data_IF_625946211886
#
_entry.id   IF_625946211886
#
_cell.length_a   1.000
_cell.length_b   1.000
_cell.length_c   1.000
_cell.angle_alpha   90.00
_cell.angle_beta   90.00
_cell.angle_gamma   90.00
#
_symmetry.space_group_name_H-M   'P 1'
#
loop_
_entity.id
_entity.type
_entity.pdbx_description
1 polymer ?
#
# COMPACT_ATOMS: atom_id res chain seq x y z
N UNK A 1 12.08 -17.06 16.34
CA UNK A 1 12.93 -18.16 15.29
C UNK A 1 12.85 -18.40 13.92
N UNK A 2 11.50 -18.17 13.72
CA UNK A 2 10.71 -18.56 12.30
C UNK A 2 11.11 -17.14 11.28
N UNK A 3 11.04 -16.13 11.64
CA UNK A 3 11.53 -15.19 10.85
C UNK A 3 13.16 -14.94 11.12
N UNK A 4 14.01 -15.52 11.79
CA UNK A 4 15.26 -15.21 11.78
C UNK A 4 15.74 -16.72 10.57
N UNK A 5 14.70 -17.33 10.71
CA UNK A 5 15.09 -18.79 9.27
C UNK A 5 14.86 -18.09 7.88
N UNK A 6 13.62 -17.14 8.04
CA UNK A 6 13.34 -16.53 6.66
C UNK A 6 14.25 -15.62 6.32
N UNK A 7 14.47 -14.78 7.30
CA UNK A 7 15.76 -13.69 7.28
C UNK A 7 17.60 -14.29 6.73
N UNK A 8 17.20 -15.11 7.58
CA UNK A 8 18.79 -16.20 7.10
C UNK A 8 18.46 -16.75 5.28
N UNK A 9 17.29 -16.85 5.27
CA UNK A 9 17.02 -18.00 4.01
C UNK A 9 17.10 -17.10 2.90
N UNK A 10 16.45 -15.43 3.44
CA UNK A 10 17.03 -14.48 2.33
C UNK A 10 18.10 -13.69 1.96
N UNK A 11 19.03 -13.58 3.51
CA UNK A 11 20.42 -13.52 3.10
C UNK A 11 21.08 -14.24 2.40
N UNK A 12 20.69 -15.29 2.67
CA UNK A 12 21.88 -16.84 1.74
C UNK A 12 21.33 -17.27 0.60
N UNK A 13 19.74 -16.74 0.07
CA UNK A 13 19.37 -16.67 -1.40
C UNK A 13 20.27 -16.49 -2.19
N UNK A 14 21.09 -15.48 -2.41
CA UNK A 14 21.94 -14.96 -3.17
C UNK A 14 23.71 -15.70 -3.49
N UNK A 15 23.75 -16.20 -1.99
CA UNK A 15 25.18 -17.20 -1.61
C UNK A 15 24.73 -18.60 -2.03
N UNK A 16 23.29 -19.23 -2.19
CA UNK A 16 23.17 -19.78 -2.68
C UNK A 16 22.89 -19.90 -3.99
N UNK A 17 22.58 -19.07 -4.66
CA UNK A 17 22.25 -18.88 -6.15
C UNK A 17 23.43 -18.82 -6.57
N UNK A 18 24.80 -18.01 -5.97
CA UNK A 18 26.27 -18.01 -6.58
C UNK A 18 26.66 -19.54 -6.54
N UNK A 19 26.75 -20.11 -4.92
CA UNK A 19 27.19 -21.32 -4.77
C UNK A 19 26.54 -22.81 -6.17
N UNK A 20 25.02 -22.22 -5.91
CA UNK A 20 24.63 -23.24 -7.26
C UNK A 20 25.01 -23.14 -8.52
N UNK A 21 25.33 -21.86 -8.90
CA UNK A 21 25.98 -21.28 -10.47
C UNK A 21 27.16 -22.34 -10.62
N UNK A 22 27.80 -21.49 -9.14
CA UNK A 22 29.32 -22.14 -9.55
C UNK A 22 29.72 -23.70 -9.64
N UNK A 23 28.87 -24.60 -8.74
CA UNK A 23 28.67 -25.94 -8.41
C UNK A 23 28.24 -26.51 -10.20
N UNK A 24 27.35 -25.97 -11.22
CA UNK A 24 27.18 -26.01 -12.05
C UNK A 24 28.03 -25.82 -13.15
N UNK A 25 28.71 -24.40 -12.72
CA UNK A 25 29.65 -24.14 -14.25
C UNK A 25 31.06 -24.60 -13.60
N UNK A 26 31.21 -25.18 -13.07
CA UNK A 26 32.70 -25.99 -12.45
C UNK A 26 32.94 -27.69 -13.32
N UNK A 27 31.54 -27.97 -13.30
CA UNK A 27 31.37 -28.91 -14.20
C UNK A 27 31.06 -28.26 -15.51
N UNK A 28 30.64 -27.34 -16.42
CA UNK A 28 30.76 -27.03 -17.16
C UNK A 28 32.07 -26.33 -18.26
N UNK A 29 33.21 -26.10 -16.88
CA UNK A 29 34.66 -26.09 -17.39
C UNK A 29 35.21 -26.91 -17.75
N UNK A 30 34.88 -27.93 -16.60
CA UNK A 30 35.56 -29.35 -16.88
C UNK A 30 35.54 -30.09 -17.70
N UNK A 31 34.63 -29.83 -19.06
CA UNK A 31 34.30 -30.00 -20.19
C UNK A 31 34.70 -29.45 -21.29
N UNK A 32 35.16 -28.61 -21.08
CA UNK A 32 35.78 -27.03 -22.22
C UNK A 32 36.85 -26.71 -21.77
N UNK A 33 38.20 -27.45 -22.57
CA UNK A 33 39.34 -27.27 -22.33
C UNK A 33 39.89 -26.25 -22.25
N UNK A 34 39.74 -24.88 -21.99
CA UNK A 34 40.64 -23.83 -22.02
C UNK A 34 40.65 -22.72 -21.05
N UNK A 35 41.61 -22.84 -19.93
CA UNK A 35 41.67 -22.42 -18.69
C UNK A 35 41.84 -20.77 -18.58
N UNK A 36 42.44 -20.82 -19.99
CA UNK A 36 42.06 -19.13 -20.19
C UNK A 36 40.29 -18.34 -20.17
N UNK A 37 39.56 -19.06 -21.00
CA UNK A 37 38.18 -18.65 -21.09
C UNK A 37 38.12 -18.93 -19.81
N UNK A 38 38.10 -19.63 -18.58
CA UNK A 38 37.67 -19.74 -17.33
C UNK A 38 38.04 -18.79 -16.44
N UNK A 39 38.79 -18.45 -16.68
CA UNK A 39 39.24 -17.38 -15.85
C UNK A 39 38.84 -15.74 -16.29
N UNK A 40 38.62 -15.43 -17.31
CA UNK A 40 38.21 -14.35 -17.96
C UNK A 40 36.83 -14.51 -17.65
N UNK A 41 35.88 -15.58 -17.71
CA UNK A 41 34.32 -15.81 -17.29
C UNK A 41 34.14 -15.34 -15.69
N UNK A 42 35.03 -16.31 -14.89
CA UNK A 42 34.88 -16.11 -13.67
C UNK A 42 35.60 -14.68 -12.61
N UNK A 43 36.46 -13.89 -13.39
CA UNK A 43 36.90 -12.08 -12.99
C UNK A 43 35.50 -11.60 -13.67
N UNK A 44 34.87 -11.94 -14.97
CA UNK A 44 33.45 -11.23 -14.85
C UNK A 44 32.48 -11.73 -13.87
N UNK A 45 32.31 -13.16 -13.09
CA UNK A 45 31.69 -13.63 -12.30
C UNK A 45 31.47 -12.68 -10.88
N UNK A 46 32.89 -12.54 -10.82
CA UNK A 46 33.10 -11.60 -9.05
C UNK A 46 32.97 -9.94 -9.38
N UNK A 47 33.21 -9.86 -10.71
CA UNK A 47 33.33 -8.46 -10.55
C UNK A 47 31.06 -7.82 -10.65
N UNK A 48 30.71 -9.10 -11.43
CA UNK A 48 29.15 -8.64 -11.31
C UNK A 48 28.93 -8.49 -10.23
N UNK A 49 29.13 -9.75 -9.42
CA UNK A 49 28.35 -10.52 -7.84
C UNK A 49 28.82 -9.02 -7.01
N UNK A 50 29.84 -8.38 -7.10
CA UNK A 50 30.35 -7.27 -6.48
C UNK A 50 29.55 -5.83 -6.31
N UNK A 51 29.15 -5.93 -8.14
CA UNK A 51 28.79 -4.98 -8.55
C UNK A 51 26.84 -4.73 -7.97
N UNK A 52 26.08 -6.47 -7.93
CA UNK A 52 25.03 -6.79 -7.74
C UNK A 52 25.20 -6.26 -6.11
N UNK A 53 26.22 -6.55 -5.19
CA UNK A 53 26.12 -7.10 -3.97
C UNK A 53 25.69 -5.19 -3.63
N UNK A 54 26.99 -4.55 -4.35
CA UNK A 54 27.03 -2.80 -4.07
C UNK A 54 25.59 -2.38 -4.04
N UNK A 55 24.63 -2.62 -5.35
CA UNK A 55 23.71 -2.23 -5.68
C UNK A 55 22.72 -2.48 -4.88
N UNK A 56 22.71 -3.55 -4.51
CA UNK A 56 21.26 -4.27 -3.71
C UNK A 56 21.74 -4.20 -2.19
N UNK A 57 22.77 -3.48 -1.85
CA UNK A 57 23.27 -2.82 -0.60
C UNK A 57 22.64 -1.65 -0.19
N UNK A 58 23.37 -0.91 -1.66
CA UNK A 58 22.57 0.98 -2.00
C UNK A 58 20.90 0.98 -1.85
N UNK A 59 20.40 0.15 -2.58
CA UNK A 59 18.73 -0.20 -2.26
C UNK A 59 18.22 -0.17 -1.25
N UNK A 60 18.84 -1.52 -0.68
CA UNK A 60 18.40 -1.60 1.21
C UNK A 60 19.15 -0.72 1.95
N UNK A 61 19.86 -0.29 1.93
CA UNK A 61 20.65 0.99 2.88
C UNK A 61 19.04 2.08 2.55
N UNK A 62 18.57 2.39 1.26
CA UNK A 62 17.89 3.44 0.65
C UNK A 62 16.38 3.35 1.24
N UNK A 63 15.91 1.80 1.18
CA UNK A 63 14.86 1.16 2.22
C UNK A 63 14.81 1.61 2.99
N UNK A 64 16.29 1.39 3.91
CA UNK A 64 16.02 1.45 5.32
C UNK A 64 16.13 2.88 5.99
N UNK A 65 17.11 4.02 5.38
CA UNK A 65 16.94 5.25 5.35
C UNK A 65 15.31 5.83 5.16
N UNK A 66 14.67 5.50 4.18
CA UNK A 66 12.85 5.90 3.72
C UNK A 66 12.24 5.64 5.01
N UNK A 67 12.33 4.22 5.34
CA UNK A 67 11.60 3.28 6.24
C UNK A 67 11.93 4.54 7.65
N UNK A 68 13.07 4.59 8.35
CA UNK A 68 13.25 5.72 9.48
C UNK A 68 13.00 6.79 9.12
N UNK A 69 13.00 7.43 7.79
CA UNK A 69 12.46 8.90 7.96
C UNK A 69 11.04 9.01 7.89
N UNK A 70 9.95 7.88 7.38
CA UNK A 70 8.99 7.88 7.41
C UNK A 70 8.61 7.52 8.90
N UNK A 71 9.22 6.26 9.60
CA UNK A 71 8.73 6.30 11.06
C UNK A 71 8.80 7.72 11.98
N UNK A 72 10.16 8.55 11.67
CA UNK A 72 10.07 10.16 12.23
C UNK A 72 9.26 10.63 12.42
N UNK A 73 9.09 10.73 10.66
CA UNK A 73 7.66 11.39 10.68
C UNK A 73 6.45 11.51 10.26
N UNK A 74 5.82 10.18 11.00
CA UNK A 74 5.15 9.45 11.91
C UNK A 74 4.65 9.56 13.52
N UNK A 75 6.20 9.22 14.13
CA UNK A 75 6.13 9.78 15.57
C UNK A 75 6.51 11.34 15.82
N UNK A 76 6.50 12.12 14.75
CA UNK A 76 6.73 13.68 15.11
C UNK A 76 6.14 14.30 14.29
N UNK A 77 4.55 14.09 14.23
CA UNK A 77 3.24 14.62 13.22
C UNK A 77 2.77 16.07 13.82
N UNK A 78 3.10 16.13 15.20
CA UNK A 78 2.91 17.20 15.52
C UNK A 78 3.65 18.30 15.74
N UNK A 79 5.46 17.84 15.71
CA UNK A 79 6.17 19.19 16.16
C UNK A 79 7.24 19.14 14.58
N UNK A 80 7.94 20.23 14.85
CA UNK A 80 8.99 20.69 13.57
C UNK A 80 10.47 19.66 13.71
N UNK A 81 10.55 19.17 14.51
CA UNK A 81 11.58 18.31 14.41
C UNK A 81 11.76 17.82 13.26
N UNK A 82 13.28 18.03 12.29
CA UNK A 82 14.01 17.24 11.29
C UNK A 82 14.46 16.27 11.32
N UNK A 83 14.11 14.74 10.86
CA UNK A 83 15.00 14.24 10.31
C UNK A 83 16.65 14.17 9.88
N UNK A 84 17.27 14.19 11.34
CA UNK A 84 18.28 13.92 10.38
C UNK A 84 19.54 12.99 11.21
N UNK A 85 19.83 12.30 9.73
CA UNK A 85 20.63 10.49 10.60
C UNK A 85 22.16 10.14 9.68
N UNK A 86 22.83 10.05 10.31
CA UNK A 86 24.27 9.80 9.42
C UNK A 86 24.32 8.95 10.43
N UNK A 87 25.14 7.72 9.71
CA UNK A 87 25.60 6.28 10.31
C UNK A 87 26.61 6.74 10.99
N UNK A 88 27.66 7.68 10.88
CA UNK A 88 28.41 8.44 11.48
C UNK A 88 28.63 8.32 12.43
N UNK A 89 27.46 8.90 13.38
CA UNK A 89 27.38 9.12 14.62
C UNK A 89 27.10 8.17 15.29
N UNK A 90 26.71 6.91 15.44
CA UNK A 90 26.46 5.65 15.87
C UNK A 90 27.21 5.16 16.83
N UNK A 91 28.50 5.27 15.90
CA UNK A 91 30.20 4.75 15.99
C UNK A 91 30.60 5.44 17.49
N UNK A 92 30.37 6.93 17.68
CA UNK A 92 31.55 7.82 18.23
C UNK A 92 30.50 7.93 19.33
N UNK A 93 29.24 7.99 19.28
CA UNK A 93 28.20 8.48 20.92
C UNK A 93 27.54 7.38 21.07
N UNK A 94 27.87 6.30 20.77
CA UNK A 94 27.16 4.85 21.67
C UNK A 94 24.96 5.16 21.30
N UNK A 95 25.01 6.15 20.43
CA UNK A 95 23.18 5.89 20.17
C UNK A 95 22.86 5.03 19.25
N UNK A 96 22.02 4.61 18.95
CA UNK A 96 21.31 4.06 18.17
C UNK A 96 19.97 4.57 17.38
N UNK A 97 19.70 4.09 16.25
CA UNK A 97 19.36 4.59 15.33
C UNK A 97 17.35 5.01 16.10
N UNK A 98 17.33 3.90 17.00
CA UNK A 98 16.21 4.45 17.91
C UNK A 98 16.14 5.76 18.25
N UNK A 99 17.31 6.27 19.15
CA UNK A 99 17.34 7.51 19.71
C UNK A 99 17.12 8.75 18.19
N UNK A 100 17.15 8.25 17.23
CA UNK A 100 16.90 9.54 16.09
C UNK A 100 15.54 9.66 15.42
N UNK A 101 14.84 8.58 15.94
CA UNK A 101 13.51 8.40 15.57
C UNK A 101 12.28 8.39 16.78
N UNK A 102 12.90 8.27 18.48
CA UNK A 102 11.69 8.09 19.33
C UNK A 102 11.38 9.83 19.69
N UNK A 103 9.86 9.56 19.55
CA UNK A 103 9.16 11.00 20.04
C UNK A 103 9.85 11.43 21.76
N UNK A 104 9.60 12.66 21.96
CA UNK A 104 10.00 12.44 23.51
C UNK A 104 9.03 11.77 24.47
N UNK A 105 7.86 11.32 24.04
CA UNK A 105 7.28 10.25 25.00
C UNK A 105 5.68 9.78 24.47
N UNK A 106 5.02 9.14 24.85
CA UNK A 106 3.71 8.36 24.46
C UNK A 106 3.08 8.58 25.96
N UNK A 107 1.40 9.19 25.42
CA UNK A 107 0.70 9.07 26.73
C UNK A 107 -0.36 8.46 26.48
N UNK A 108 -0.74 7.44 27.51
CA UNK A 108 -2.35 6.33 27.42
C UNK A 108 -3.15 6.84 28.36
N UNK A 109 -4.02 8.08 28.34
CA UNK A 109 -4.45 8.48 29.70
C UNK A 109 -5.86 7.33 30.27
N UNK A 110 -6.34 7.28 29.10
CA UNK A 110 -7.92 6.68 29.02
C UNK A 110 -8.03 5.60 28.36
N UNK A 111 -6.64 4.81 27.83
CA UNK A 111 -7.00 3.70 26.62
C UNK A 111 -7.50 4.39 24.99
N UNK A 112 -8.74 4.80 25.54
CA UNK A 112 -9.59 5.20 24.46
C UNK A 112 -8.44 6.12 22.58
N UNK A 113 -7.95 7.08 23.40
CA UNK A 113 -6.69 7.91 22.49
C UNK A 113 -5.41 7.43 23.42
N UNK A 114 -4.60 8.20 22.53
CA UNK A 114 -3.20 8.46 23.13
C UNK A 114 -2.70 9.85 23.13
N UNK A 115 -1.66 10.51 22.85
CA UNK A 115 -0.87 11.67 22.64
C UNK A 115 0.61 11.24 22.61
N UNK A 116 0.68 12.00 21.18
CA UNK A 116 2.29 12.30 20.89
C UNK A 116 2.69 13.45 20.77
N UNK A 117 3.35 13.71 21.60
CA UNK A 117 3.62 15.10 21.96
C UNK A 117 2.53 15.98 22.57
N UNK A 118 2.29 16.85 21.54
CA UNK A 118 0.80 18.02 21.90
C UNK A 118 -0.03 17.04 21.25
N UNK A 119 0.12 16.17 19.81
CA UNK A 119 -1.01 15.98 19.21
C UNK A 119 -1.62 14.80 20.12
N UNK A 120 -3.11 14.77 19.49
CA UNK A 120 -4.13 14.10 20.40
C UNK A 120 -4.16 12.75 19.45
N UNK A 121 -4.44 11.74 19.55
CA UNK A 121 -3.98 10.68 18.28
C UNK A 121 -5.44 9.72 19.20
N UNK A 122 -6.03 8.60 17.90
CA UNK A 122 -6.69 7.58 18.33
C UNK A 122 -6.67 6.28 16.99
N UNK A 123 -6.40 5.31 17.41
CA UNK A 123 -6.21 4.13 16.67
C UNK A 123 -7.70 3.41 16.30
N UNK A 124 -8.39 3.48 15.17
CA UNK A 124 -9.64 2.44 14.72
C UNK A 124 -8.84 1.27 14.03
N UNK A 125 -9.78 0.26 13.96
CA UNK A 125 -10.24 -0.26 12.52
C UNK A 125 -10.92 -0.15 11.81
N UNK A 126 -10.82 -0.81 10.79
CA UNK A 126 -12.56 -0.93 9.60
C UNK A 126 -12.74 -2.41 9.56
N UNK A 127 -14.26 -2.08 10.34
CA UNK A 127 -14.74 -3.41 10.40
C UNK A 127 -16.04 -3.64 8.73
N UNK A 128 -15.15 -4.59 7.92
CA UNK A 128 -15.84 -4.63 6.47
C UNK A 128 -16.47 -5.92 6.38
N UNK A 129 -18.13 -5.03 6.84
CA UNK A 129 -19.57 -6.04 6.96
C UNK A 129 -20.27 -6.02 5.57
N UNK A 130 -19.53 -4.86 4.43
CA UNK A 130 -20.48 -5.69 2.88
C UNK A 130 -19.73 -6.75 2.39
N UNK A 131 -20.68 -7.50 1.65
CA UNK A 131 -20.02 -8.01 -0.08
C UNK A 131 -18.97 -7.46 -0.76
N UNK A 132 -19.24 -6.24 -0.98
CA UNK A 132 -18.64 -5.80 -1.93
C UNK A 132 -18.09 -4.49 -1.44
N UNK A 133 -17.01 -3.78 -1.95
CA UNK A 133 -16.40 -2.64 -1.55
C UNK A 133 -15.98 -1.62 -2.47
N UNK A 134 -16.54 -0.47 -2.35
CA UNK A 134 -16.15 0.94 -3.92
C UNK A 134 -14.45 1.22 -3.28
N UNK A 135 -14.16 1.04 -4.52
CA UNK A 135 -12.57 1.27 -4.82
C UNK A 135 -12.29 3.05 -4.51
N UNK A 136 -13.55 3.55 -4.46
CA UNK A 136 -13.49 5.52 -3.97
C UNK A 136 -13.12 5.16 -2.22
N UNK A 137 -13.37 4.32 -1.51
CA UNK A 137 -13.48 4.08 -0.40
C UNK A 137 -12.14 4.74 0.37
N UNK A 138 -10.80 4.05 -0.14
CA UNK A 138 -9.41 4.56 0.13
C UNK A 138 -9.25 5.87 -0.44
N UNK A 139 -9.64 6.40 -1.12
CA UNK A 139 -10.25 7.81 -2.02
C UNK A 139 -10.71 8.46 -1.13
N UNK A 140 -11.64 8.29 0.02
CA UNK A 140 -12.34 9.02 0.34
C UNK A 140 -11.90 9.26 1.60
N UNK A 141 -10.83 8.11 2.23
CA UNK A 141 -10.35 8.30 3.61
C UNK A 141 -8.99 9.18 3.15
N UNK A 142 -8.17 9.11 2.10
CA UNK A 142 -7.12 9.84 1.78
C UNK A 142 -7.55 11.00 1.83
N UNK A 143 -8.75 11.72 1.17
CA UNK A 143 -9.20 13.05 0.80
C UNK A 143 -9.69 13.84 2.16
N UNK A 144 -9.65 13.07 3.05
CA UNK A 144 -9.51 13.76 4.63
C UNK A 144 -9.05 15.35 4.86
N UNK A 145 -9.40 16.56 5.42
CA UNK A 145 -8.31 17.82 5.45
C UNK A 145 -7.74 17.58 6.89
N UNK A 146 -7.28 16.55 7.42
CA UNK A 146 -7.04 16.26 8.61
C UNK A 146 -5.56 15.40 8.33
N UNK A 147 -4.90 15.29 9.43
CA UNK A 147 -3.47 14.47 9.39
C UNK A 147 -3.85 13.29 10.04
N UNK A 148 -3.39 12.15 9.15
CA UNK A 148 -4.07 11.02 9.56
C UNK A 148 -2.79 9.94 8.85
N UNK A 149 -3.25 8.46 9.04
CA UNK A 149 -2.27 7.59 8.39
C UNK A 149 -3.50 6.46 8.55
N UNK A 150 -3.53 5.96 6.87
CA UNK A 150 -4.10 4.35 7.16
C UNK A 150 -3.14 3.56 6.59
N UNK A 151 -3.09 2.41 7.52
CA UNK A 151 -1.93 1.03 7.02
C UNK A 151 -3.28 0.12 6.66
N UNK A 152 -2.67 -0.25 5.52
CA UNK A 152 -3.51 -1.94 5.33
C UNK A 152 -1.76 -2.95 5.48
N UNK A 153 -2.38 -3.95 6.93
CA UNK A 153 -1.10 -5.27 6.39
C UNK A 153 -2.48 -6.38 5.35
N UNK A 154 -1.51 -7.01 4.31
CA UNK A 154 -2.03 -7.63 3.64
C UNK A 154 -1.13 -9.08 3.51
N UNK A 155 -1.80 -10.02 3.91
CA UNK A 155 -1.13 -11.25 4.10
C UNK A 155 -1.95 -12.74 2.94
N UNK A 156 -0.79 -13.02 2.08
CA UNK A 156 -2.00 -14.08 0.80
C UNK A 156 -1.68 -15.35 2.09
N UNK A 157 -2.70 -15.78 2.05
CA UNK A 157 -2.99 -17.26 2.66
C UNK A 157 -2.33 -18.34 1.55
N UNK A 158 -1.75 -19.62 1.90
CA UNK A 158 -2.17 -20.66 1.10
C UNK A 158 -3.21 -21.37 0.35
N UNK A 159 -3.12 -21.27 -0.42
CA UNK A 159 -4.63 -22.14 -1.23
C UNK A 159 -5.76 -23.29 -0.79
N UNK A 160 -4.38 -23.85 -0.48
CA UNK A 160 -5.36 -25.19 0.15
C UNK A 160 -5.55 -25.09 1.59
N UNK A 161 -4.82 -24.73 2.65
CA UNK A 161 -5.13 -23.57 3.34
C UNK A 161 -6.64 -23.13 3.47
N UNK A 162 -6.71 -22.28 2.44
CA UNK A 162 -7.99 -21.03 2.10
C UNK A 162 -9.02 -21.84 1.94
N UNK A 163 -9.00 -23.06 0.83
CA UNK A 163 -9.97 -24.01 0.36
C UNK A 163 -10.68 -25.03 1.29
N UNK A 164 -9.47 -25.34 2.51
CA UNK A 164 -9.73 -25.89 3.70
C UNK A 164 -10.94 -25.43 4.72
N UNK A 165 -10.04 -23.86 4.96
CA UNK A 165 -10.79 -23.15 5.82
C UNK A 165 -12.04 -22.74 5.52
N UNK A 166 -12.75 -22.80 4.23
CA UNK A 166 -13.97 -22.27 3.81
C UNK A 166 -14.82 -23.21 3.58
N UNK A 167 -14.53 -24.61 3.26
CA UNK A 167 -15.27 -26.01 3.41
C UNK A 167 -16.04 -26.11 4.99
N UNK A 168 -14.68 -26.04 5.97
CA UNK A 168 -14.89 -25.67 7.04
C UNK A 168 -16.36 -25.28 7.56
N UNK A 169 -16.44 -23.53 7.45
CA UNK A 169 -17.43 -22.80 7.34
C UNK A 169 -18.68 -23.13 6.75
N UNK A 170 -18.54 -23.68 5.54
CA UNK A 170 -19.67 -24.19 4.80
C UNK A 170 -20.47 -25.44 6.01
N UNK A 171 -20.07 -25.82 5.84
CA UNK A 171 -19.90 -27.26 6.85
C UNK A 171 -20.50 -26.85 8.46
N UNK A 172 -20.20 -25.84 9.20
CA UNK A 172 -20.52 -25.22 10.26
C UNK A 172 -21.71 -24.22 10.02
N UNK A 173 -21.83 -23.63 8.92
CA UNK A 173 -23.40 -22.98 8.59
C UNK A 173 -24.27 -23.67 8.36
N UNK A 174 -23.83 -24.71 7.21
CA UNK A 174 -24.82 -25.94 6.98
C UNK A 174 -25.64 -26.85 8.10
N UNK A 175 -24.38 -26.85 8.90
CA UNK A 175 -24.74 -27.74 10.34
C UNK A 175 -25.85 -26.57 11.32
N UNK A 176 -25.57 -25.38 11.20
CA UNK A 176 -26.78 -24.37 11.73
C UNK A 176 -27.73 -23.95 11.23
N UNK A 177 -27.68 -24.41 10.00
CA UNK A 177 -29.53 -24.57 8.87
C UNK A 177 -29.67 -25.59 9.34
N UNK A 178 -29.58 -26.67 9.70
CA UNK A 178 -30.36 -27.94 10.09
C UNK A 178 -30.66 -27.98 11.57
N UNK A 179 -29.84 -27.31 12.95
CA UNK A 179 -30.41 -26.98 13.93
C UNK A 179 -31.36 -25.80 13.96
N UNK A 180 -31.68 -24.85 13.61
CA UNK A 180 -32.73 -24.04 13.32
C UNK A 180 -33.75 -25.30 12.70
N UNK A 181 -33.80 -25.67 11.17
CA UNK A 181 -35.17 -26.28 10.67
C UNK A 181 -35.33 -27.31 12.03
N UNK A 182 -34.57 -27.94 12.73
CA UNK A 182 -35.06 -28.98 13.83
C UNK A 182 -36.15 -28.19 14.52
N UNK A 183 -35.55 -26.70 15.32
CA UNK A 183 -35.87 -25.90 16.26
C UNK A 183 -37.41 -25.92 15.49
N UNK A 184 -37.64 -25.22 14.17
CA UNK A 184 -38.70 -25.02 14.02
C UNK A 184 -39.80 -26.15 13.25
N UNK A 185 -39.26 -27.27 13.41
CA UNK A 185 -40.07 -28.37 13.38
C UNK A 185 -40.72 -28.52 14.94
N UNK A 186 -39.73 -28.57 15.65
CA UNK A 186 -40.56 -28.99 16.81
C UNK A 186 -41.54 -27.24 17.56
N UNK A 187 -41.07 -26.14 17.14
CA UNK A 187 -41.81 -25.06 17.48
C UNK A 187 -43.64 -25.17 16.72
N UNK A 188 -43.31 -25.75 15.46
CA UNK A 188 -44.70 -25.92 14.44
C UNK A 188 -44.57 -24.67 13.68
N UNK A 189 -43.26 -24.17 13.38
CA UNK A 189 -43.21 -22.79 12.34
C UNK A 189 -42.99 -23.73 11.38
N UNK A 190 -43.35 -23.09 10.09
CA UNK A 190 -42.68 -23.42 8.51
C UNK A 190 -40.40 -23.58 8.80
N UNK A 191 -40.56 -24.72 8.11
CA UNK A 191 -39.23 -25.13 7.80
C UNK A 191 -38.77 -24.19 7.10
N UNK A 192 -38.99 -23.28 5.90
CA UNK A 192 -38.46 -22.43 5.08
C UNK A 192 -38.28 -21.27 5.72
N UNK A 193 -39.01 -20.97 7.33
CA UNK A 193 -37.97 -20.06 7.88
C UNK A 193 -36.68 -19.84 8.70
N UNK A 194 -36.07 -20.12 7.55
CA UNK A 194 -34.32 -19.91 7.70
C UNK A 194 -34.45 -18.09 8.13
N UNK A 195 -33.30 -17.75 9.45
CA UNK A 195 -32.87 -16.32 9.14
C UNK A 195 -32.46 -16.28 8.05
N UNK A 196 -32.67 -15.00 7.32
CA UNK A 196 -31.65 -14.41 6.37
C UNK A 196 -30.65 -14.61 5.75
N UNK A 197 -29.63 -14.01 7.20
CA UNK A 197 -28.66 -14.09 7.30
C UNK A 197 -27.44 -15.04 7.13
N UNK A 198 -28.16 -16.18 7.72
CA UNK A 198 -27.87 -17.86 7.61
C UNK A 198 -27.58 -17.90 6.59
N UNK A 199 -28.95 -17.54 5.45
CA UNK A 199 -28.76 -17.87 3.88
C UNK A 199 -27.77 -17.28 3.11
N UNK A 200 -27.59 -16.27 3.45
CA UNK A 200 -26.92 -15.61 2.71
C UNK A 200 -25.13 -15.87 3.06
N UNK A 201 -25.16 -16.06 4.41
CA UNK A 201 -23.25 -16.18 4.60
C UNK A 201 -23.79 -17.91 3.98
N UNK A 202 -24.32 -18.59 3.82
CA UNK A 202 -24.04 -19.60 3.13
C UNK A 202 -24.31 -19.33 1.77
N UNK A 203 -24.46 -18.76 1.20
CA UNK A 203 -24.74 -18.41 -0.09
C UNK A 203 -23.28 -17.91 -0.80
N UNK A 204 -22.83 -16.91 0.36
CA UNK A 204 -21.32 -16.00 -0.08
C UNK A 204 -19.98 -17.26 0.20
N UNK A 205 -20.31 -18.18 1.39
CA UNK A 205 -19.11 -19.22 1.40
C UNK A 205 -19.41 -19.64 0.37
N UNK A 206 -20.21 -20.39 -0.27
CA UNK A 206 -20.52 -21.26 -1.42
C UNK A 206 -19.70 -20.68 -2.63
N UNK A 207 -20.33 -19.59 -2.90
CA UNK A 207 -19.49 -18.49 -4.19
C UNK A 207 -18.16 -18.26 -3.97
N UNK A 208 -17.82 -18.14 -2.72
CA UNK A 208 -15.87 -17.68 -2.85
C UNK A 208 -15.47 -18.82 -2.80
N UNK A 209 -15.76 -20.05 -2.51
CA UNK A 209 -15.40 -21.33 -2.57
C UNK A 209 -15.21 -21.67 -3.83
N UNK A 210 -16.00 -21.63 -4.84
CA UNK A 210 -16.07 -21.65 -6.49
C UNK A 210 -14.81 -20.84 -7.11
N UNK A 211 -15.10 -19.24 -6.51
CA UNK A 211 -13.81 -18.32 -6.78
C UNK A 211 -13.07 -18.93 -6.44
N UNK A 212 -12.34 -19.24 -5.77
CA UNK A 212 -11.11 -19.60 -5.33
C UNK A 212 -10.34 -21.04 -5.96
N UNK A 213 -11.54 -21.78 -6.08
CA UNK A 213 -11.47 -23.20 -7.19
C UNK A 213 -11.13 -23.04 -8.96
N UNK A 214 -12.02 -22.07 -8.99
CA UNK A 214 -12.23 -22.17 -10.68
C UNK A 214 -11.82 -20.84 -11.43
N UNK A 215 -11.33 -19.45 -10.81
CA UNK A 215 -11.35 -18.25 -11.03
C UNK A 215 -9.52 -17.78 -10.92
N UNK A 216 -8.94 -18.77 -10.48
CA UNK A 216 -7.28 -18.72 -10.11
C UNK A 216 -7.58 -17.32 -9.13
N UNK A 217 -8.48 -17.18 -8.32
CA UNK A 217 -8.47 -16.42 -6.94
C UNK A 217 -7.31 -16.60 -6.05
N UNK A 218 -6.82 -15.74 -5.42
CA UNK A 218 -6.58 -16.44 -4.15
C UNK A 218 -6.89 -15.80 -2.94
N UNK A 219 -6.88 -16.13 -1.72
CA UNK A 219 -7.75 -15.25 -0.59
C UNK A 219 -6.85 -14.67 -0.32
N UNK A 220 -6.83 -13.47 0.85
CA UNK A 220 -5.90 -12.57 1.37
C UNK A 220 -6.69 -12.15 2.95
N UNK A 221 -5.75 -11.94 3.60
CA UNK A 221 -6.02 -11.27 5.14
C UNK A 221 -5.99 -9.96 5.57
N UNK A 222 -6.45 -9.10 4.92
CA UNK A 222 -6.67 -7.65 5.22
C UNK A 222 -7.32 -7.32 6.73
N UNK A 223 -5.61 -6.73 7.53
CA UNK A 223 -5.81 -5.89 8.21
C UNK A 223 -6.36 -3.96 7.76
N UNK A 224 -6.70 -3.47 7.82
CA UNK A 224 -7.07 -1.72 7.63
C UNK A 224 -7.23 -1.26 9.04
N UNK A 225 -6.29 -0.13 9.07
CA UNK A 225 -6.10 0.75 10.37
C UNK A 225 -6.30 2.48 9.85
N UNK A 226 -7.03 3.11 10.72
CA UNK A 226 -6.90 4.44 10.35
C UNK A 226 -6.23 4.96 11.81
N UNK A 227 -5.42 6.18 11.80
CA UNK A 227 -4.87 7.02 12.75
C UNK A 227 -5.74 8.06 12.86
N UNK A 228 -6.64 8.41 13.21
CA UNK A 228 -6.80 9.90 13.33
C UNK A 228 -6.14 10.91 14.32
N UNK A 229 -5.68 11.91 14.03
CA UNK A 229 -4.94 12.73 14.78
C UNK A 229 -5.49 14.38 14.51
N UNK A 230 -5.42 15.09 16.11
CA UNK A 230 -6.21 16.73 15.96
C UNK A 230 -5.27 17.63 17.48
N UNK A 231 -5.20 18.77 16.60
CA UNK A 231 -4.44 19.23 18.32
C UNK A 231 -4.98 19.38 19.63
N UNK A 232 -6.46 19.40 19.46
CA UNK A 232 -7.55 19.08 20.89
C UNK A 232 -8.49 18.19 20.85
N UNK A 233 -8.69 17.81 21.58
CA UNK A 233 -9.86 16.46 21.85
C UNK A 233 -11.06 16.53 21.10
N UNK A 234 -11.93 17.96 21.13
CA UNK A 234 -12.77 18.06 20.19
C UNK A 234 -11.81 18.22 18.53
N UNK A 235 -11.24 18.32 17.95
CA UNK A 235 -10.48 17.76 16.86
C UNK A 235 -10.45 16.52 16.35
N UNK A 236 -9.94 16.30 17.06
CA UNK A 236 -10.13 14.48 17.48
C UNK A 236 -11.25 13.88 16.73
N UNK A 237 -12.02 13.90 17.91
CA UNK A 237 -13.34 13.34 17.83
C UNK A 237 -14.21 13.92 16.68
N UNK A 238 -14.15 14.77 16.04
CA UNK A 238 -14.46 15.79 14.99
C UNK A 238 -14.17 14.70 13.45
N UNK A 239 -12.69 14.81 13.43
CA UNK A 239 -11.85 14.25 12.39
C UNK A 239 -12.25 12.62 12.45
N UNK A 240 -12.64 11.74 14.09
CA UNK A 240 -13.01 10.55 13.97
C UNK A 240 -14.57 10.28 13.02
N UNK A 241 -15.26 11.25 13.21
CA UNK A 241 -16.80 11.29 13.00
C UNK A 241 -16.59 11.46 11.81
N UNK A 242 -15.80 12.57 11.05
CA UNK A 242 -15.76 12.54 9.53
C UNK A 242 -15.25 10.80 9.03
N UNK A 243 -14.10 10.28 9.51
CA UNK A 243 -13.76 9.20 9.20
C UNK A 243 -15.06 7.47 9.42
N UNK A 244 -15.41 7.83 10.61
CA UNK A 244 -16.45 7.06 10.21
C UNK A 244 -17.92 7.30 9.77
N UNK A 245 -18.44 8.52 9.45
CA UNK A 245 -19.03 8.58 8.75
C UNK A 245 -18.76 8.33 6.90
N UNK A 246 -17.32 8.17 6.86
CA UNK A 246 -16.90 7.64 5.16
C UNK A 246 -16.87 5.92 5.38
N UNK A 247 -16.43 5.35 6.45
CA UNK A 247 -16.62 3.97 6.83
C UNK A 247 -18.44 3.44 6.26
N UNK A 248 -19.10 4.32 6.60
CA UNK A 248 -20.42 4.19 6.48
C UNK A 248 -21.10 4.27 5.18
N UNK A 249 -20.69 5.41 4.98
CA UNK A 249 -20.77 5.48 3.35
C UNK A 249 -20.45 4.71 2.24
N UNK A 250 -19.55 3.51 2.95
CA UNK A 250 -19.46 2.30 2.12
C UNK A 250 -19.34 1.21 2.72
N UNK A 251 -20.84 1.02 3.39
CA UNK A 251 -21.19 0.06 4.03
C UNK A 251 -20.47 -1.02 5.06
N UNK A 252 -18.98 -0.08 5.95
CA UNK A 252 -18.00 -0.51 6.47
C UNK A 252 -18.83 0.45 8.09
N UNK A 253 -18.06 0.06 9.12
CA UNK A 253 -17.95 0.38 10.61
C UNK A 253 -16.25 0.41 10.57
N UNK A 254 -16.31 1.85 10.91
CA UNK A 254 -15.06 2.63 12.09
C UNK A 254 -14.70 2.23 13.64
N UNK A 255 -14.29 1.27 13.67
CA UNK A 255 -14.57 0.60 15.45
C UNK A 255 -13.33 1.19 15.69
N UNK A 256 -13.13 1.62 17.02
CA UNK A 256 -12.07 2.21 18.20
C UNK A 256 -11.33 1.01 18.88
N UNK A 257 -10.12 1.56 18.36
CA UNK A 257 -9.28 -0.21 19.77
C UNK A 257 -8.70 0.80 20.63
N UNK A 258 -10.34 0.55 21.43
CA UNK A 258 -10.23 1.18 23.04
C UNK A 258 -9.02 0.04 23.34
N UNK A 259 -8.25 0.61 25.01
CA UNK A 259 -7.54 0.32 25.42
C UNK A 259 -6.09 -0.65 24.15
N UNK A 260 -6.21 -0.77 23.11
CA UNK A 260 -5.42 -1.32 22.18
C UNK A 260 -4.27 -0.36 21.42
N UNK A 261 -4.37 0.91 21.97
CA UNK A 261 -4.02 1.80 20.89
C UNK A 261 -2.37 2.06 20.94
N UNK A 262 -1.95 1.50 21.36
CA UNK A 262 -0.44 0.82 21.78
C UNK A 262 -0.09 0.09 20.57
N UNK A 263 -0.70 -0.43 20.56
CA UNK A 263 -0.97 -2.24 20.04
C UNK A 263 -1.04 -1.23 18.31
N UNK A 264 -2.17 -0.62 17.85
CA UNK A 264 -2.63 -0.05 17.19
C UNK A 264 -1.73 0.69 16.01
N UNK A 265 -0.89 1.68 17.00
CA UNK A 265 0.12 2.37 16.76
C UNK A 265 1.22 2.00 16.60
N UNK A 266 1.93 0.44 17.07
CA UNK A 266 3.11 -0.41 16.72
C UNK A 266 2.66 -0.82 15.23
N UNK A 267 1.22 -1.39 15.08
CA UNK A 267 1.05 -1.81 13.79
C UNK A 267 1.08 -0.76 12.46
N UNK A 268 0.97 0.62 12.74
CA UNK A 268 1.18 1.62 11.60
C UNK A 268 2.55 1.93 11.26
N UNK A 269 3.24 1.36 12.06
CA UNK A 269 4.89 1.46 11.33
C UNK A 269 5.10 0.70 10.57
N UNK A 270 6.01 1.47 9.53
CA UNK A 270 6.61 0.59 8.42
C UNK A 270 7.53 -0.78 8.92
N UNK A 271 7.15 -1.64 9.89
CA UNK A 271 8.01 -2.64 10.18
C UNK A 271 7.74 -3.74 9.71
N UNK A 272 6.86 -3.92 8.70
CA UNK A 272 5.98 -5.04 8.83
C UNK A 272 5.51 -6.24 9.66
N UNK A 273 5.01 -5.67 10.19
CA UNK A 273 4.55 -6.61 11.93
C UNK A 273 2.88 -5.64 12.29
N UNK A 274 1.96 -6.71 12.70
CA UNK A 274 0.92 -6.36 13.30
C UNK A 274 0.48 -6.96 14.47
N UNK A 275 0.46 -6.34 15.73
CA UNK A 275 -0.33 -6.60 17.11
C UNK A 275 -1.59 -6.33 17.09
N UNK A 276 -2.25 -5.88 16.08
CA UNK A 276 -3.60 -6.21 15.96
C UNK A 276 -4.43 -7.39 15.04
N UNK A 277 -5.32 -8.22 16.10
CA UNK A 277 -5.40 -9.68 15.59
C UNK A 277 -6.78 -9.53 14.97
N UNK A 278 -7.31 -8.40 13.89
CA UNK A 278 -8.09 -8.28 13.41
C UNK A 278 -8.36 -8.70 11.81
N UNK A 279 -8.60 -9.27 11.33
CA UNK A 279 -8.30 -9.73 10.10
C UNK A 279 -9.79 -10.28 9.14
N UNK A 280 -9.67 -9.35 7.77
CA UNK A 280 -11.01 -10.04 6.86
C UNK A 280 -10.20 -10.68 5.67
N UNK A 281 -11.16 -11.79 5.81
CA UNK A 281 -10.89 -12.42 4.50
C UNK A 281 -10.76 -11.93 3.12
N UNK A 282 -10.45 -11.69 1.99
CA UNK A 282 -10.45 -11.30 0.59
C UNK A 282 -10.00 -11.89 -0.24
N UNK A 283 -10.99 -11.87 -1.89
CA UNK A 283 -10.30 -12.36 -2.87
C UNK A 283 -9.08 -11.35 -2.97
N UNK A 284 -8.37 -11.71 -4.26
CA UNK A 284 -7.38 -10.92 -4.91
C UNK A 284 -7.87 -9.53 -5.59
N UNK A 285 -9.17 -9.80 -6.13
CA UNK A 285 -9.97 -9.03 -7.02
C UNK A 285 -10.28 -7.92 -5.73
N UNK A 286 -10.99 -8.33 -4.75
CA UNK A 286 -11.77 -7.58 -3.72
C UNK A 286 -10.72 -6.98 -2.88
N UNK A 287 -9.23 -7.38 -2.76
CA UNK A 287 -8.08 -6.76 -2.37
C UNK A 287 -7.60 -5.56 -3.35
N UNK A 288 -7.89 -6.10 -4.32
CA UNK A 288 -6.96 -4.77 -5.32
C UNK A 288 -7.74 -3.65 -5.36
N UNK A 289 -9.05 -3.49 -5.18
CA UNK A 289 -9.41 -2.31 -4.66
C UNK A 289 -8.85 -1.14 -4.04
N UNK A 290 -8.10 -1.83 -2.90
CA UNK A 290 -7.21 -1.03 -2.09
C UNK A 290 -5.99 -0.81 -2.60
N UNK A 291 -5.43 -0.73 -3.80
CA UNK A 291 -4.33 -0.53 -4.65
C UNK A 291 -4.42 1.46 -5.04
N UNK A 292 -3.93 1.80 -4.60
CA UNK A 292 -4.47 3.62 -4.78
C UNK A 292 -3.85 3.98 -6.33
N UNK A 293 -3.68 3.10 -7.03
CA UNK A 293 -3.74 3.64 -8.40
C UNK A 293 -4.41 3.68 -9.30
N UNK A 294 -5.36 4.18 -8.92
CA UNK A 294 -7.42 4.36 -9.58
C UNK A 294 -6.74 5.85 -10.61
N UNK A 295 -5.55 6.74 -10.30
CA UNK A 295 -5.36 7.66 -11.29
C UNK A 295 -3.80 7.29 -11.39
N UNK A 296 -3.90 7.25 -12.89
CA UNK A 296 -1.80 8.30 -13.60
C UNK A 296 -1.61 9.57 -12.93
N UNK A 297 -0.81 10.00 -12.65
CA UNK A 297 -0.32 11.19 -12.13
C UNK A 297 0.68 11.42 -13.27
N UNK A 298 0.59 12.61 -14.32
CA UNK A 298 1.51 13.13 -14.90
C UNK A 298 2.17 14.38 -14.31
N UNK A 299 2.89 14.14 -13.62
CA UNK A 299 4.09 15.55 -12.89
C UNK A 299 5.23 15.10 -13.04
N UNK A 300 5.99 15.87 -13.55
CA UNK A 300 7.78 15.92 -13.66
C UNK A 300 7.74 17.43 -13.06
N UNK A 301 8.59 17.29 -12.13
CA UNK A 301 9.22 18.40 -11.04
C UNK A 301 10.51 19.09 -11.44
N UNK A 302 10.57 19.38 -12.63
CA UNK A 302 11.71 20.54 -13.38
C UNK A 302 10.94 21.45 -13.54
N UNK A 303 12.06 22.42 -14.14
CA UNK A 303 11.77 23.42 -14.98
C UNK A 303 11.88 23.57 -16.19
N UNK A 304 11.47 22.38 -16.87
CA UNK A 304 11.31 22.32 -18.15
C UNK A 304 9.73 22.14 -18.03
N UNK A 305 8.87 21.61 -17.37
CA UNK A 305 7.84 20.82 -17.08
C UNK A 305 7.09 21.58 -17.34
N UNK A 306 5.78 21.64 -18.46
CA UNK A 306 4.56 22.83 -18.92
C UNK A 306 3.45 22.52 -17.95
N UNK A 307 2.85 23.70 -18.36
CA UNK A 307 1.23 23.21 -17.82
C UNK A 307 -0.08 22.48 -18.64
N UNK A 308 -0.49 21.87 -18.56
CA UNK A 308 -1.25 20.85 -19.41
C UNK A 308 -2.42 21.19 -19.23
N UNK A 309 -2.77 21.51 -17.77
CA UNK A 309 -3.94 21.79 -17.29
C UNK A 309 -4.08 21.07 -15.39
N UNK A 310 -5.49 20.53 -15.39
CA UNK A 310 -5.68 19.94 -13.87
C UNK A 310 -6.51 18.08 -14.71
N UNK A 311 -6.11 17.09 -13.97
CA UNK A 311 -6.24 15.53 -14.05
C UNK A 311 -7.68 15.87 -13.77
N UNK A 312 -8.85 15.32 -14.52
CA UNK A 312 -10.35 15.24 -14.31
C UNK A 312 -10.54 14.64 -13.27
N UNK A 313 -10.06 13.80 -12.62
CA UNK A 313 -10.09 12.80 -11.64
C UNK A 313 -9.97 12.89 -10.08
N UNK A 314 -8.73 13.51 -10.06
CA UNK A 314 -7.54 13.92 -9.06
C UNK A 314 -7.50 15.51 -8.44
N UNK A 315 -8.17 16.64 -10.08
CA UNK A 315 -8.06 17.73 -9.51
C UNK A 315 -6.40 18.33 -9.17
N UNK A 316 -5.12 17.08 -9.64
CA UNK A 316 -3.64 17.37 -9.40
C UNK A 316 -3.35 17.93 -10.70
N UNK A 317 -2.30 19.01 -10.68
CA UNK A 317 -1.40 19.62 -11.97
C UNK A 317 -1.24 18.20 -12.48
N UNK A 318 -0.85 18.70 -14.05
CA UNK A 318 -0.34 18.30 -15.15
C UNK A 318 0.51 19.07 -15.64
N UNK A 319 1.85 18.44 -15.38
CA UNK A 319 3.02 18.87 -15.60
C UNK A 319 3.82 18.17 -16.60
N UNK A 320 4.36 18.49 -17.66
CA UNK A 320 4.84 17.43 -18.39
C UNK A 320 6.29 17.98 -19.06
N UNK A 321 7.26 17.91 -19.62
CA UNK A 321 8.34 17.97 -20.62
C UNK A 321 7.93 16.76 -21.53
N UNK A 322 7.74 17.01 -22.87
CA UNK A 322 7.04 15.84 -23.41
C UNK A 322 8.16 15.51 -23.97
N UNK A 323 9.35 16.45 -24.29
CA UNK A 323 10.70 15.74 -24.64
C UNK A 323 11.71 14.70 -23.62
N UNK A 324 11.03 14.77 -23.05
CA UNK A 324 11.61 13.40 -21.96
C UNK A 324 10.79 11.99 -22.41
N UNK A 325 9.12 12.01 -22.95
CA UNK A 325 8.22 10.83 -22.99
C UNK A 325 9.30 10.45 -24.05
N UNK A 326 8.64 8.77 -24.05
CA UNK A 326 8.89 7.95 -25.69
C UNK A 326 8.52 8.84 -26.44
N UNK A 327 7.95 9.49 -26.88
CA UNK A 327 7.09 10.03 -28.49
C UNK A 327 7.06 11.85 -27.49
N UNK A 328 7.66 12.90 -28.01
CA UNK A 328 7.58 14.19 -27.79
C UNK A 328 6.60 14.92 -28.33
N UNK A 329 5.94 14.01 -29.57
CA UNK A 329 4.82 15.02 -30.34
C UNK A 329 3.31 15.33 -29.58
N UNK A 330 2.83 16.03 -29.80
CA UNK A 330 1.45 16.27 -29.02
C UNK A 330 0.31 16.38 -30.12
N UNK A 331 -1.09 16.20 -29.81
CA UNK A 331 -1.93 16.37 -30.87
C UNK A 331 -2.68 17.34 -29.94
N UNK A 332 -3.90 17.89 -30.65
CA UNK A 332 -4.96 18.84 -30.12
C UNK A 332 -6.15 18.72 -31.26
N UNK A 333 -6.94 18.05 -30.18
CA UNK A 333 -8.17 17.77 -31.17
C UNK A 333 -9.53 18.35 -30.60
N UNK A 334 -10.61 18.78 -31.28
CA UNK A 334 -11.86 19.19 -30.89
C UNK A 334 -12.24 19.81 -32.09
N UNK A 335 -13.81 20.50 -31.73
CA UNK A 335 -14.76 20.76 -32.26
C UNK A 335 -14.69 22.35 -32.64
N UNK A 336 -15.10 23.12 -33.98
CA UNK A 336 -15.28 24.54 -33.93
C UNK A 336 -15.97 25.25 -32.76
N UNK A 337 -15.58 25.92 -31.98
CA UNK A 337 -15.96 26.57 -30.73
C UNK A 337 -15.47 25.54 -28.98
N UNK A 338 -14.32 24.62 -29.33
CA UNK A 338 -14.31 23.81 -28.32
C UNK A 338 -12.90 24.26 -27.63
N UNK A 339 -12.54 25.46 -27.63
CA UNK A 339 -10.97 26.00 -27.90
C UNK A 339 -10.25 25.14 -27.52
N UNK A 340 -9.50 24.52 -29.02
CA UNK A 340 -8.28 24.20 -29.01
C UNK A 340 -7.63 25.35 -29.27
N UNK A 341 -7.54 26.62 -30.48
CA UNK A 341 -6.68 27.08 -30.75
C UNK A 341 -6.52 27.84 -29.07
N UNK A 342 -7.03 28.25 -28.50
CA UNK A 342 -6.92 29.17 -27.07
C UNK A 342 -6.11 28.07 -26.15
N UNK A 343 -6.22 26.45 -26.19
CA UNK A 343 -5.25 25.28 -25.70
C UNK A 343 -4.08 25.57 -26.50
N UNK A 344 -3.96 25.70 -28.17
CA UNK A 344 -2.58 25.61 -28.76
C UNK A 344 -1.50 26.66 -27.92
N UNK A 345 -2.43 28.26 -28.36
CA UNK A 345 -1.67 29.23 -28.01
C UNK A 345 -0.85 29.35 -26.67
N UNK A 346 -2.04 28.78 -25.89
CA UNK A 346 -1.60 29.05 -24.05
C UNK A 346 -0.40 28.17 -24.00
N UNK A 347 -0.37 26.89 -24.35
CA UNK A 347 0.74 26.08 -24.74
C UNK A 347 2.28 26.84 -25.91
N UNK A 348 2.07 27.08 -26.41
CA UNK A 348 3.30 28.12 -26.66
C UNK A 348 3.72 29.07 -26.45
N UNK A 349 2.51 30.29 -25.62
CA UNK A 349 3.00 31.21 -24.70
C UNK A 349 3.52 30.53 -23.81
N UNK A 350 3.27 28.98 -23.03
CA UNK A 350 4.14 28.59 -21.86
C UNK A 350 5.20 28.63 -22.15
N UNK A 351 5.58 27.57 -23.24
CA UNK A 351 6.80 27.10 -24.04
C UNK A 351 8.03 28.57 -24.27
N UNK A 352 7.46 29.25 -24.52
CA UNK A 352 7.96 30.71 -24.53
C UNK A 352 8.84 31.33 -23.60
N UNK A 353 8.62 30.57 -22.55
CA UNK A 353 8.54 31.40 -21.18
C UNK A 353 9.03 30.86 -20.85
N UNK A 354 9.33 29.85 -20.54
CA UNK A 354 9.69 28.60 -19.99
C UNK A 354 10.91 27.75 -20.73
N UNK A 355 11.39 27.75 -22.07
CA UNK A 355 12.34 27.15 -22.84
C UNK A 355 12.58 28.23 -23.98
N UNK A 356 14.16 27.81 -23.92
CA UNK A 356 14.78 28.17 -25.09
C UNK A 356 14.85 28.29 -26.35
N UNK A 357 13.44 27.38 -26.69
CA UNK A 357 13.26 26.76 -27.60
C UNK A 357 12.83 27.68 -29.07
N UNK A 358 12.98 26.83 -30.12
CA UNK A 358 12.50 27.48 -31.28
C UNK A 358 10.69 27.30 -31.60
N UNK A 359 10.25 28.23 -32.01
CA UNK A 359 8.72 28.48 -31.85
C UNK A 359 8.70 28.53 -33.63
N UNK A 360 7.87 27.50 -34.59
CA UNK A 360 7.31 27.28 -35.91
C UNK A 360 5.54 27.21 -35.70
N UNK A 361 4.86 28.71 -36.47
CA UNK A 361 3.52 28.62 -36.66
C UNK A 361 3.49 28.36 -37.82
N UNK A 362 2.37 27.60 -38.47
CA UNK A 362 1.92 27.71 -39.56
C UNK A 362 0.20 27.33 -39.51
N UNK A 363 -0.32 28.79 -39.40
CA UNK A 363 -1.41 29.21 -39.30
C UNK A 363 -2.39 29.25 -40.72
N UNK A 364 -3.13 28.50 -41.31
CA UNK A 364 -3.92 28.65 -42.06
C UNK A 364 -4.85 29.63 -42.10
N UNK A 365 -5.93 29.60 -40.74
CA UNK A 365 -6.87 30.14 -40.27
C UNK A 365 -6.61 31.66 -39.87
N UNK A 366 -5.22 31.76 -40.12
CA UNK A 366 -4.82 33.37 -39.20
C UNK A 366 -5.31 33.64 -38.09
N UNK A 367 -5.67 33.27 -37.03
CA UNK A 367 -6.02 33.55 -35.99
C UNK A 367 -5.15 33.79 -34.76
#
# INVERSE_FOLDING_TARGET
MLALKLLLRVMLFPVWLILTFLTVFTSLISKVGNLVMGLFYLYILIVAGVIIAEHAWLQLAIAMGISFALMHRQLHMGDKARFHFDWKYLVGSGLSVKDFIAPSGFEFPTGRYFKIGDLFCAMSFLSIDASDISDRMLADFLGMESTQIVTMHIQSVDQNEAIKTIKHTITELDRSKIEEQKKAVRAGYDMEIIPSDLATYGRDAKALLKELQTQNERMFLLTFMVLNTGRSMQELENNIFQASSIAQKHNCNLIRLDFQQEQGLVSTLPLAYNEVDIQRGMTTSSTAIFVPFTTQELFQDHSGALYYGLNALSNNLIMVDRKLLKNPNGLILGTPGSGKSFSAKREIANLFLVTDDDIIISDPESE
#
